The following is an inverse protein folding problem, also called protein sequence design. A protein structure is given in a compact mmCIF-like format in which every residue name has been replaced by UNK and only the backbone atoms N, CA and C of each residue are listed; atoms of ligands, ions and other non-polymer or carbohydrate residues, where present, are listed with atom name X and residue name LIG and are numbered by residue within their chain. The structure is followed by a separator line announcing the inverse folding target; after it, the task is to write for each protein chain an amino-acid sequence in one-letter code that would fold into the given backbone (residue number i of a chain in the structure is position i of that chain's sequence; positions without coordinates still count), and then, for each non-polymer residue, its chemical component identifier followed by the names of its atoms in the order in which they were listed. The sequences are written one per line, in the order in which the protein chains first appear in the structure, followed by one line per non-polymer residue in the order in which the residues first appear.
data_IF_379244600631
#
_entry.id   IF_379244600631
#
_cell.length_a   1.000
_cell.length_b   1.000
_cell.length_c   1.000
_cell.angle_alpha   90.00
_cell.angle_beta   90.00
_cell.angle_gamma   90.00
#
_symmetry.space_group_name_H-M   'P 1'
#
loop_
_entity.id
_entity.type
_entity.pdbx_description
1 polymer ?
#
# COMPACT_ATOMS: atom_id res chain seq x y z
N UNK A 1 -11.20 20.97 -23.16
CA UNK A 1 -11.41 20.88 -21.71
C UNK A 1 -9.75 20.70 -20.70
N UNK A 2 -9.70 21.65 -20.36
CA UNK A 2 -8.44 22.56 -19.43
C UNK A 2 -7.67 21.62 -18.51
N UNK A 3 -6.90 20.49 -18.95
CA UNK A 3 -6.85 19.41 -18.02
C UNK A 3 -5.88 20.30 -17.60
N UNK A 4 -5.76 20.93 -16.59
CA UNK A 4 -5.19 21.59 -15.19
C UNK A 4 -4.74 19.95 -13.93
N UNK A 5 -3.89 19.67 -13.84
CA UNK A 5 -3.45 18.97 -12.85
C UNK A 5 -3.77 19.58 -11.59
N UNK A 6 -3.83 19.36 -10.28
CA UNK A 6 -3.98 20.10 -9.41
C UNK A 6 -2.78 20.70 -9.15
N UNK A 7 -2.71 22.06 -9.13
CA UNK A 7 -1.45 23.20 -8.77
C UNK A 7 -1.36 22.70 -7.15
N UNK A 8 -0.24 21.83 -7.11
CA UNK A 8 0.46 21.61 -5.25
C UNK A 8 0.69 23.06 -4.98
N UNK A 9 1.24 23.90 -5.82
CA UNK A 9 1.94 25.03 -5.26
C UNK A 9 0.91 26.21 -5.10
N UNK A 10 0.17 26.00 -5.46
CA UNK A 10 -0.84 27.27 -5.41
C UNK A 10 -2.60 26.70 -5.31
N UNK A 11 -3.78 28.22 -5.07
CA UNK A 11 -4.96 27.37 -4.84
C UNK A 11 -5.17 26.75 -2.98
N UNK A 12 -6.40 26.45 -2.80
CA UNK A 12 -6.52 25.39 -1.96
C UNK A 12 -6.31 24.18 -1.38
N UNK A 13 -5.55 24.50 -0.07
CA UNK A 13 -4.79 22.95 0.40
C UNK A 13 -5.73 22.01 0.71
N UNK A 14 -6.84 21.75 1.05
CA UNK A 14 -7.73 20.97 1.49
C UNK A 14 -8.24 20.76 0.69
N UNK A 15 -8.50 21.40 -1.03
CA UNK A 15 -9.61 20.86 -2.19
C UNK A 15 -8.39 19.85 -3.18
N UNK A 16 -6.79 20.42 -2.69
CA UNK A 16 -5.98 19.58 -3.30
C UNK A 16 -5.77 18.29 -2.80
N UNK A 17 -5.73 18.54 -1.53
CA UNK A 17 -5.35 17.34 -0.76
C UNK A 17 -6.73 16.05 -1.29
N UNK A 18 -7.96 16.80 -0.77
CA UNK A 18 -9.36 15.79 -1.37
C UNK A 18 -9.60 14.96 -2.97
N UNK A 19 -8.70 16.14 -3.86
CA UNK A 19 -8.72 15.79 -4.93
C UNK A 19 -7.79 14.79 -5.49
N UNK A 20 -6.85 14.25 -4.58
CA UNK A 20 -5.57 13.33 -4.89
C UNK A 20 -6.14 11.97 -4.09
N UNK A 21 -6.60 12.56 -2.60
CA UNK A 21 -6.50 11.15 -1.78
C UNK A 21 -8.18 10.81 -2.14
N UNK A 22 -9.03 11.09 -2.53
CA UNK A 22 -10.20 11.02 -2.94
C UNK A 22 -10.40 9.25 -3.97
N UNK A 23 -9.56 9.83 -5.02
CA UNK A 23 -9.40 8.98 -6.11
C UNK A 23 -8.84 7.85 -5.55
N UNK A 24 -7.83 7.80 -4.71
CA UNK A 24 -6.81 7.02 -4.21
C UNK A 24 -7.17 6.01 -3.55
N UNK A 25 -8.22 6.38 -2.17
CA UNK A 25 -9.29 5.84 -1.50
C UNK A 25 -10.26 5.33 -2.59
N UNK A 26 -10.93 5.68 -3.43
CA UNK A 26 -11.43 4.94 -4.23
C UNK A 26 -10.82 3.28 -4.84
N UNK A 27 -9.61 3.47 -5.64
CA UNK A 27 -8.90 3.06 -6.02
C UNK A 27 -8.45 1.52 -5.23
N UNK A 28 -8.03 1.91 -3.59
CA UNK A 28 -7.76 0.72 -2.90
C UNK A 28 -9.23 0.26 -2.75
N UNK A 29 -10.29 1.04 -2.32
CA UNK A 29 -11.29 0.11 -1.69
C UNK A 29 -11.93 -0.75 -3.09
N UNK A 30 -12.02 -0.57 -4.20
CA UNK A 30 -12.49 -0.90 -5.56
C UNK A 30 -11.58 -2.36 -5.57
N UNK A 31 -9.70 -2.42 -5.56
CA UNK A 31 -9.14 -2.89 -5.66
C UNK A 31 -9.13 -4.11 -4.42
N UNK A 32 -9.61 -4.03 -3.60
CA UNK A 32 -9.80 -4.86 -2.37
C UNK A 32 -11.30 -5.58 -2.54
N UNK A 33 -12.33 -5.25 -3.38
CA UNK A 33 -13.54 -5.51 -3.82
C UNK A 33 -13.00 -6.42 -4.63
N UNK A 34 -12.21 -6.11 -5.58
CA UNK A 34 -11.73 -7.07 -6.92
C UNK A 34 -11.00 -8.40 -6.37
N UNK A 35 -10.45 -8.13 -5.31
CA UNK A 35 -9.72 -9.63 -4.24
C UNK A 35 -10.90 -10.45 -3.92
N UNK A 36 -12.10 -9.79 -3.38
CA UNK A 36 -12.95 -10.86 -3.21
C UNK A 36 -13.47 -10.94 -4.07
N UNK A 37 -14.18 -10.48 -5.16
CA UNK A 37 -15.20 -11.30 -6.17
C UNK A 37 -13.85 -12.71 -6.55
N UNK A 38 -13.12 -12.12 -7.23
CA UNK A 38 -11.78 -13.27 -7.24
C UNK A 38 -12.00 -14.58 -6.59
N UNK A 39 -12.11 -14.29 -5.31
CA UNK A 39 -11.94 -15.46 -4.55
C UNK A 39 -13.22 -15.92 -4.31
N UNK A 40 -14.22 -15.46 -4.56
CA UNK A 40 -15.92 -16.12 -4.73
C UNK A 40 -16.05 -16.64 -5.94
N UNK A 41 -15.61 -16.44 -7.25
CA UNK A 41 -15.45 -16.74 -8.47
C UNK A 41 -14.85 -17.99 -8.16
N UNK A 42 -13.73 -18.16 -7.55
CA UNK A 42 -12.78 -19.16 -7.72
C UNK A 42 -13.74 -20.46 -6.79
N UNK A 43 -14.10 -19.78 -5.76
CA UNK A 43 -15.22 -20.83 -4.69
C UNK A 43 -16.08 -21.64 -5.34
N UNK A 44 -16.30 -20.16 -5.66
CA UNK A 44 -17.80 -21.20 -6.60
C UNK A 44 -17.97 -22.19 -7.77
N UNK A 45 -16.71 -22.27 -8.28
CA UNK A 45 -16.59 -23.00 -9.09
C UNK A 45 -15.61 -24.14 -9.37
N UNK A 46 -14.68 -23.89 -7.74
CA UNK A 46 -13.88 -25.13 -7.45
C UNK A 46 -14.29 -26.18 -6.90
N UNK A 47 -14.03 -27.45 -7.59
CA UNK A 47 -14.71 -28.81 -7.12
C UNK A 47 -14.38 -29.45 -6.16
N UNK A 48 -13.10 -29.08 -6.31
CA UNK A 48 -11.99 -29.71 -4.83
C UNK A 48 -11.83 -29.12 -4.22
N UNK A 49 -12.27 -27.99 -3.70
CA UNK A 49 -12.26 -26.86 -2.49
C UNK A 49 -10.46 -26.42 -1.88
N UNK A 50 -9.63 -26.77 -3.49
CA UNK A 50 -8.56 -26.88 -2.73
C UNK A 50 -7.79 -25.48 -3.62
N UNK A 51 -8.06 -25.27 -4.65
CA UNK A 51 -7.86 -24.23 -5.49
C UNK A 51 -8.29 -22.76 -4.29
N UNK A 52 -8.54 -21.86 -3.65
CA UNK A 52 -8.68 -21.43 -2.91
C UNK A 52 -7.77 -21.24 -1.58
N UNK A 53 -7.29 -22.08 -1.32
CA UNK A 53 -6.02 -22.96 -0.14
C UNK A 53 -5.29 -22.25 -0.69
N UNK A 54 -4.92 -22.95 -2.10
CA UNK A 54 -3.48 -22.79 -2.78
C UNK A 54 -3.42 -21.15 -2.70
N UNK A 55 -4.23 -20.53 -3.38
CA UNK A 55 -4.26 -19.17 -3.55
C UNK A 55 -3.75 -18.17 -2.21
N UNK A 56 -5.15 -18.74 -1.28
CA UNK A 56 -4.33 -18.86 0.26
C UNK A 56 -2.77 -18.65 0.76
N UNK A 57 -2.78 -19.90 0.52
CA UNK A 57 -0.88 -20.26 0.99
C UNK A 57 0.05 -19.08 0.29
N UNK A 58 -0.12 -18.49 -0.65
CA UNK A 58 0.43 -17.70 -1.24
C UNK A 58 0.17 -16.08 -1.20
N UNK A 59 -0.69 -15.66 -0.68
CA UNK A 59 -1.04 -14.30 -0.17
C UNK A 59 -0.02 -13.74 0.56
N UNK A 60 0.74 -14.29 1.92
CA UNK A 60 1.90 -13.68 2.26
C UNK A 60 2.61 -13.15 1.39
N UNK A 61 3.55 -13.98 0.53
CA UNK A 61 4.25 -13.92 0.09
C UNK A 61 4.08 -12.68 -0.98
N UNK A 62 2.60 -13.09 -1.77
CA UNK A 62 2.13 -11.67 -2.69
C UNK A 62 2.24 -10.23 -2.11
N UNK A 63 1.34 -10.39 -0.82
CA UNK A 63 1.45 -8.91 -0.27
C UNK A 63 2.96 -8.12 0.41
N UNK A 64 4.09 -9.31 0.35
CA UNK A 64 5.16 -8.62 0.83
C UNK A 64 5.89 -8.20 -0.62
N UNK A 65 6.00 -9.12 -1.60
CA UNK A 65 6.59 -8.72 -3.09
C UNK A 65 5.64 -7.27 -3.41
N UNK A 66 4.19 -7.12 -3.39
CA UNK A 66 3.30 -6.12 -3.81
C UNK A 66 3.90 -4.68 -3.30
N UNK A 67 3.92 -5.03 -1.76
CA UNK A 67 4.39 -4.04 -0.76
C UNK A 67 5.94 -3.27 -1.23
N UNK A 68 6.63 -4.31 -1.34
CA UNK A 68 8.01 -4.05 -1.60
C UNK A 68 8.06 -2.76 -2.87
N UNK A 69 7.60 -3.61 -4.02
CA UNK A 69 6.97 -2.30 -5.33
C UNK A 69 6.49 -1.43 -5.11
N UNK A 70 5.20 -1.14 -4.38
CA UNK A 70 4.70 -0.17 -3.93
C UNK A 70 5.53 1.06 -3.39
N UNK A 71 6.16 0.78 -2.60
CA UNK A 71 7.54 1.25 -1.51
C UNK A 71 8.65 2.05 -2.47
N UNK A 72 8.77 0.54 -2.96
CA UNK A 72 10.19 1.49 -3.72
C UNK A 72 9.56 2.45 -5.17
N UNK A 73 8.11 2.14 -5.41
CA UNK A 73 7.61 3.33 -6.54
C UNK A 73 7.71 4.73 -5.81
N UNK A 74 7.59 5.10 -3.92
CA UNK A 74 7.34 6.38 -4.04
C UNK A 74 8.41 6.49 -3.90
N UNK A 75 9.25 6.12 -4.42
CA UNK A 75 10.73 6.70 -4.11
C UNK A 75 10.84 7.85 -5.54
N UNK A 76 10.08 7.32 -6.61
CA UNK A 76 9.89 7.82 -8.00
C UNK A 76 8.68 8.98 -7.82
N UNK A 77 7.87 8.81 -7.30
CA UNK A 77 6.69 10.21 -6.73
C UNK A 77 7.24 11.31 -5.80
N UNK A 78 8.24 11.00 -4.93
CA UNK A 78 8.96 12.01 -4.29
C UNK A 78 10.17 12.54 -4.82
N UNK A 79 10.70 12.12 -5.97
CA UNK A 79 11.98 13.01 -6.73
C UNK A 79 11.41 13.56 -7.77
N UNK A 80 9.99 12.89 -8.53
CA UNK A 80 10.11 13.95 -9.86
C UNK A 80 8.75 15.09 -9.13
N UNK A 81 7.87 15.08 -8.03
CA UNK A 81 7.10 15.97 -7.18
C UNK A 81 8.64 16.61 -6.89
N UNK A 82 9.61 16.58 -6.49
CA UNK A 82 10.84 17.23 -6.07
C UNK A 82 11.14 18.24 -7.48
N UNK A 83 11.61 17.62 -8.21
CA UNK A 83 11.57 17.94 -9.55
C UNK A 83 10.78 19.05 -10.45
N UNK A 84 9.41 18.97 -10.04
CA UNK A 84 8.11 19.85 -10.87
C UNK A 84 8.24 21.10 -9.27
N UNK A 85 8.63 20.85 -7.96
CA UNK A 85 7.81 21.81 -7.52
C UNK A 85 9.45 22.91 -7.70
N UNK A 86 10.65 22.77 -7.88
CA UNK A 86 12.04 23.31 -8.28
C UNK A 86 11.92 23.91 -9.60
N UNK A 87 10.40 23.53 -10.75
CA UNK A 87 10.51 23.90 -11.91
C UNK A 87 11.72 23.09 -12.82
N UNK A 88 12.51 22.09 -12.77
CA UNK A 88 13.71 21.43 -13.02
C UNK A 88 13.17 20.16 -14.01
N UNK A 89 12.27 20.50 -14.86
CA UNK A 89 11.31 19.71 -15.58
C UNK A 89 12.67 18.62 -16.44
N UNK A 90 13.25 19.02 -16.86
CA UNK A 90 14.25 18.22 -17.71
C UNK A 90 14.60 16.96 -16.66
N UNK A 91 14.97 17.51 -15.65
CA UNK A 91 15.64 16.20 -14.61
C UNK A 91 14.07 15.36 -14.45
N UNK A 92 13.03 15.89 -14.16
CA UNK A 92 11.47 15.12 -13.88
C UNK A 92 11.86 14.10 -15.13
N UNK A 93 11.78 14.69 -16.40
CA UNK A 93 11.71 13.74 -17.18
C UNK A 93 12.60 12.39 -17.44
N UNK A 94 14.00 12.77 -17.11
CA UNK A 94 14.86 11.70 -16.82
C UNK A 94 14.48 11.00 -16.17
N UNK A 95 14.30 11.50 -14.29
CA UNK A 95 13.59 10.94 -13.34
C UNK A 95 12.39 9.76 -13.86
N UNK A 96 11.70 10.21 -14.75
CA UNK A 96 10.58 9.50 -15.07
C UNK A 96 11.38 8.09 -16.28
N UNK A 97 11.53 8.74 -16.91
CA UNK A 97 12.61 7.49 -17.84
C UNK A 97 13.37 6.63 -17.25
N UNK A 98 14.14 7.01 -16.01
CA UNK A 98 14.73 6.17 -15.31
C UNK A 98 13.97 5.07 -14.59
N UNK A 99 12.81 5.58 -14.03
CA UNK A 99 11.74 4.89 -12.69
C UNK A 99 11.14 3.59 -14.22
N UNK A 100 10.44 4.10 -15.35
CA UNK A 100 9.80 3.39 -16.21
C UNK A 100 11.35 2.11 -16.43
N UNK A 101 12.14 2.42 -16.44
CA UNK A 101 13.50 1.46 -16.89
C UNK A 101 13.82 0.41 -15.76
N UNK A 102 13.58 1.22 -14.48
CA UNK A 102 13.97 0.41 -13.32
C UNK A 102 13.15 -0.62 -13.51
N UNK A 103 11.65 0.22 -13.08
CA UNK A 103 10.41 -0.90 -13.07
C UNK A 103 10.28 -2.00 -13.81
N UNK A 104 11.02 -2.23 -15.51
CA UNK A 104 10.69 -3.07 -16.46
C UNK A 104 11.84 -4.05 -15.69
N UNK A 105 13.12 -3.67 -15.86
CA UNK A 105 14.32 -4.26 -15.30
C UNK A 105 14.05 -4.94 -14.09
N UNK A 106 13.32 -4.49 -12.86
CA UNK A 106 13.29 -4.62 -11.51
C UNK A 106 12.35 -5.50 -11.81
N UNK A 107 11.44 -5.89 -12.21
CA UNK A 107 9.85 -6.47 -12.76
C UNK A 107 10.48 -7.79 -13.28
N UNK A 108 11.27 -7.93 -14.06
CA UNK A 108 11.68 -8.96 -14.89
C UNK A 108 12.78 -9.64 -13.90
N UNK A 109 13.67 -8.88 -12.73
CA UNK A 109 14.57 -10.00 -12.23
C UNK A 109 13.78 -10.48 -11.10
N UNK A 110 12.51 -9.80 -10.66
CA UNK A 110 11.71 -10.08 -9.49
C UNK A 110 10.66 -11.42 -9.98
N UNK A 111 10.21 -11.37 -11.46
CA UNK A 111 9.67 -12.52 -12.13
C UNK A 111 10.36 -13.80 -12.30
N UNK A 112 11.67 -13.89 -12.75
CA UNK A 112 12.55 -14.75 -12.35
C UNK A 112 12.83 -15.41 -11.18
N UNK A 113 13.10 -14.56 -10.45
CA UNK A 113 13.69 -15.14 -8.78
C UNK A 113 12.28 -15.88 -8.22
N UNK A 114 11.30 -15.02 -9.13
CA UNK A 114 10.28 -15.83 -8.38
C UNK A 114 9.42 -17.27 -8.94
N UNK A 115 9.60 -17.02 -10.03
CA UNK A 115 9.65 -18.14 -10.70
C UNK A 115 10.05 -19.53 -10.67
N UNK A 116 11.36 -19.21 -10.29
CA UNK A 116 12.74 -20.37 -10.14
C UNK A 116 12.81 -20.75 -8.85
N UNK A 117 12.28 -19.63 -7.81
CA UNK A 117 12.25 -19.99 -6.66
C UNK A 117 10.65 -20.29 -5.90
N UNK A 118 9.75 -20.40 -6.62
CA UNK A 118 8.79 -20.78 -6.10
C UNK A 118 8.01 -21.49 -5.18
N UNK A 119 9.06 -23.04 -4.98
CA UNK A 119 8.21 -24.29 -4.25
C UNK A 119 9.47 -23.69 -2.98
N UNK A 120 10.19 -23.29 -3.25
CA UNK A 120 11.10 -22.93 -2.02
C UNK A 120 10.59 -21.91 -1.23
N UNK A 121 10.22 -20.85 -1.61
CA UNK A 121 8.95 -19.72 -0.67
C UNK A 121 8.20 -20.14 -0.32
N UNK A 122 7.50 -21.27 -1.11
CA UNK A 122 5.83 -21.84 -0.65
C UNK A 122 6.50 -22.72 0.60
N UNK A 123 7.37 -23.74 1.07
CA UNK A 123 7.82 -24.51 1.48
C UNK A 123 8.15 -23.63 3.26
N UNK A 124 9.18 -22.29 3.15
CA UNK A 124 9.10 -21.81 3.72
C UNK A 124 7.95 -20.62 4.57
N UNK A 125 7.17 -20.96 3.75
CA UNK A 125 6.25 -20.36 4.81
C UNK A 125 5.13 -21.85 4.91
N UNK A 126 5.67 -23.07 5.24
CA UNK A 126 4.77 -24.08 5.81
C UNK A 126 3.67 -24.35 4.85
N UNK A 127 4.09 -24.22 3.65
CA UNK A 127 2.37 -24.42 2.54
C UNK A 127 2.05 -25.90 2.77
N UNK A 128 1.01 -26.21 3.09
CA UNK A 128 0.78 -28.18 3.25
C UNK A 128 1.20 -28.90 1.92
N UNK A 129 1.90 -29.96 2.11
CA UNK A 129 1.91 -30.62 0.84
C UNK A 129 0.85 -30.99 -0.39
N UNK A 130 0.11 -31.04 0.59
CA UNK A 130 -1.74 -31.30 -0.74
C UNK A 130 -1.76 -30.10 -1.68
N UNK A 131 -1.51 -28.84 -1.42
CA UNK A 131 -1.74 -27.55 -1.95
C UNK A 131 -0.37 -26.98 -2.37
N UNK A 132 0.76 -27.83 -2.04
CA UNK A 132 1.76 -27.30 -2.88
C UNK A 132 2.15 -27.09 -4.35
N UNK A 133 1.89 -28.07 -5.21
CA UNK A 133 2.15 -28.30 -6.33
C UNK A 133 0.60 -27.08 -6.89
N UNK A 134 -0.33 -26.81 -7.00
CA UNK A 134 -1.42 -25.67 -7.31
C UNK A 134 -0.65 -24.60 -6.43
N UNK A 135 -0.23 -24.09 -5.24
CA UNK A 135 0.08 -23.03 -4.80
C UNK A 135 1.72 -22.75 -6.20
N UNK A 136 2.21 -23.65 -6.31
CA UNK A 136 3.28 -23.19 -7.08
C UNK A 136 3.23 -23.35 -8.13
N UNK A 137 2.10 -23.55 -8.96
CA UNK A 137 1.64 -23.06 -10.28
C UNK A 137 1.33 -21.63 -10.10
N UNK A 138 0.21 -21.39 -9.27
CA UNK A 138 -0.61 -20.47 -9.08
C UNK A 138 0.50 -19.24 -8.99
N UNK A 139 1.89 -19.32 -7.93
CA UNK A 139 2.89 -18.29 -7.48
C UNK A 139 3.62 -18.20 -8.80
N UNK A 140 4.02 -19.17 -9.81
CA UNK A 140 4.70 -18.91 -10.68
C UNK A 140 4.20 -17.75 -12.10
N UNK A 141 2.48 -18.45 -12.60
CA UNK A 141 1.92 -17.90 -12.99
C UNK A 141 1.97 -16.17 -12.67
N UNK A 142 1.33 -16.42 -11.30
CA UNK A 142 0.83 -14.45 -10.68
C UNK A 142 2.91 -13.74 -10.75
N UNK A 143 4.00 -14.91 -10.87
CA UNK A 143 5.25 -13.50 -11.26
C UNK A 143 5.29 -13.86 -12.39
N UNK A 144 4.91 -14.65 -13.02
CA UNK A 144 5.12 -13.87 -14.62
C UNK A 144 4.32 -12.74 -15.18
N UNK A 145 3.73 -12.40 -14.42
CA UNK A 145 2.66 -10.87 -14.31
C UNK A 145 3.31 -9.66 -13.65
N UNK A 146 3.95 -9.97 -12.61
CA UNK A 146 5.10 -9.03 -11.84
C UNK A 146 5.60 -8.03 -12.82
N UNK A 147 6.45 -8.12 -13.56
CA UNK A 147 6.77 -7.10 -14.41
C UNK A 147 5.59 -5.71 -14.71
N UNK A 148 4.68 -6.14 -15.04
CA UNK A 148 3.00 -5.60 -15.89
C UNK A 148 3.00 -4.45 -14.26
N UNK A 149 2.80 -5.64 -13.36
CA UNK A 149 2.52 -4.70 -12.09
C UNK A 149 3.43 -3.59 -11.63
N UNK A 150 4.86 -3.92 -11.52
CA UNK A 150 5.79 -3.07 -11.16
C UNK A 150 5.73 -1.79 -12.40
N UNK A 151 5.23 -2.41 -13.68
CA UNK A 151 5.62 -1.21 -14.57
C UNK A 151 4.54 -0.09 -14.60
N UNK A 152 3.38 -0.79 -14.00
CA UNK A 152 1.91 -0.15 -13.80
C UNK A 152 1.96 0.92 -12.24
N UNK A 153 2.46 0.36 -11.41
CA UNK A 153 2.57 0.87 -9.79
C UNK A 153 4.14 2.11 -10.36
N UNK A 154 4.59 1.45 -10.87
CA UNK A 154 5.90 3.00 -10.89
C UNK A 154 5.06 4.41 -11.77
N UNK A 155 4.10 4.22 -12.55
CA UNK A 155 3.78 4.83 -13.58
C UNK A 155 2.07 5.21 -13.34
N UNK A 156 1.90 5.03 -11.94
CA UNK A 156 0.64 5.32 -11.23
C UNK A 156 1.10 6.42 -10.05
N UNK A 157 2.83 5.69 -9.74
CA UNK A 157 3.64 7.05 -9.03
C UNK A 157 3.96 8.31 -9.26
N UNK A 158 4.33 8.15 -10.48
CA UNK A 158 4.24 9.06 -11.63
C UNK A 158 3.29 10.01 -11.95
N UNK A 159 2.32 9.44 -12.12
CA UNK A 159 1.00 10.14 -12.11
C UNK A 159 0.66 11.11 -10.70
N UNK A 160 1.01 10.14 -9.57
CA UNK A 160 0.20 10.72 -8.34
C UNK A 160 1.14 12.26 -8.29
N UNK A 161 2.60 11.70 -8.80
CA UNK A 161 3.68 13.16 -8.24
C UNK A 161 3.35 14.57 -9.24
N UNK A 162 2.06 14.20 -10.19
CA UNK A 162 1.84 15.34 -10.92
C UNK A 162 0.64 15.80 -10.26
N UNK A 163 -0.17 15.18 -9.20
CA UNK A 163 -1.19 15.35 -8.53
C UNK A 163 -2.62 14.94 -9.70
N UNK A 164 -2.04 14.17 -10.29
CA UNK A 164 -3.75 13.43 -11.27
C UNK A 164 -3.25 11.99 -10.63
N UNK A 165 -4.19 11.68 -10.15
CA UNK A 165 -4.81 10.37 -9.21
C UNK A 165 -5.96 10.31 -10.32
N UNK A 166 -6.41 11.18 -10.47
CA UNK A 166 -7.41 10.13 -11.28
C UNK A 166 -7.42 9.13 -12.40
N UNK A 167 -6.39 9.63 -13.18
CA UNK A 167 -5.59 8.38 -14.43
C UNK A 167 -5.22 7.23 -13.75
N UNK A 168 -4.63 7.08 -12.89
CA UNK A 168 -4.72 5.56 -12.53
C UNK A 168 -5.66 5.06 -12.01
N UNK A 169 -6.46 5.89 -10.95
CA UNK A 169 -7.50 5.37 -10.87
C UNK A 169 -8.60 4.96 -11.62
N UNK A 170 -9.41 5.58 -12.51
CA UNK A 170 -9.63 4.52 -13.72
C UNK A 170 -9.18 3.95 -14.45
N UNK A 171 -8.33 4.12 -15.26
CA UNK A 171 -7.10 2.47 -15.55
C UNK A 171 -6.75 1.27 -14.34
N UNK A 172 -7.39 1.42 -13.35
CA UNK A 172 -7.05 0.52 -12.55
C UNK A 172 -8.28 -0.08 -12.37
N UNK A 173 -9.16 0.51 -12.13
CA UNK A 173 -10.80 0.05 -12.53
C UNK A 173 -11.07 -0.64 -13.61
N UNK A 174 -10.53 0.49 -15.14
CA UNK A 174 -10.70 -0.47 -16.21
C UNK A 174 -10.27 -2.16 -16.72
N UNK A 175 -8.83 -2.20 -15.72
CA UNK A 175 -8.42 -3.30 -15.75
C UNK A 175 -8.96 -4.10 -14.96
N UNK A 176 -9.17 -3.66 -13.88
CA UNK A 176 -9.88 -4.78 -12.99
C UNK A 176 -10.99 -4.96 -12.91
N UNK A 177 -12.11 -4.60 -13.91
CA UNK A 177 -13.58 -4.44 -14.18
C UNK A 177 -12.75 -5.69 -15.62
N UNK A 178 -12.24 -5.95 -16.50
CA UNK A 178 -12.06 -6.85 -17.42
C UNK A 178 -10.94 -8.05 -17.20
N UNK A 179 -10.65 -7.91 -16.02
CA UNK A 179 -9.47 -8.75 -15.38
C UNK A 179 -10.91 -9.77 -14.81
N UNK A 180 -12.19 -9.25 -14.25
CA UNK A 180 -13.34 -9.72 -13.12
C UNK A 180 -14.25 -10.55 -14.41
N UNK A 181 -14.31 -10.04 -15.80
CA UNK A 181 -15.05 -10.35 -16.64
C UNK A 181 -13.87 -11.91 -17.09
N UNK A 182 -12.70 -11.95 -17.29
CA UNK A 182 -12.08 -12.99 -17.73
C UNK A 182 -11.93 -13.62 -16.88
N UNK A 183 -11.47 -13.45 -15.60
CA UNK A 183 -11.32 -14.32 -14.57
C UNK A 183 -13.02 -15.00 -14.42
N UNK A 184 -14.36 -14.85 -14.67
CA UNK A 184 -15.51 -15.49 -14.59
C UNK A 184 -16.01 -16.10 -15.72
N UNK A 185 -15.33 -15.99 -17.01
CA UNK A 185 -14.92 -16.57 -18.57
C UNK A 185 -13.91 -17.63 -17.87
N UNK A 186 -12.98 -17.42 -17.83
CA UNK A 186 -12.06 -18.48 -17.88
C UNK A 186 -12.21 -19.96 -16.40
N UNK A 187 -12.74 -19.77 -15.13
CA UNK A 187 -13.21 -20.31 -14.30
C UNK A 187 -14.46 -20.62 -14.18
N UNK A 188 -15.09 -19.79 -14.67
CA UNK A 188 -16.76 -20.13 -14.63
C UNK A 188 -17.55 -21.28 -15.98
N UNK A 189 -16.91 -20.82 -16.79
CA UNK A 189 -16.91 -21.48 -18.45
C UNK A 189 -16.19 -22.54 -19.18
N UNK A 190 -14.44 -21.72 -18.90
CA UNK A 190 -13.75 -23.24 -18.97
C UNK A 190 -12.99 -23.90 -18.33
N UNK A 191 -14.01 -23.86 -16.99
CA UNK A 191 -13.09 -24.49 -15.82
C UNK A 191 -11.72 -24.18 -15.57
N UNK A 192 -10.89 -23.38 -16.32
CA UNK A 192 -9.54 -23.44 -15.48
C UNK A 192 -9.05 -23.45 -14.00
N UNK A 193 -9.73 -23.09 -13.48
CA UNK A 193 -10.07 -22.76 -11.79
C UNK A 193 -8.56 -22.00 -11.77
N UNK A 194 -7.76 -22.19 -10.83
CA UNK A 194 -6.34 -21.41 -10.63
C UNK A 194 -5.48 -20.66 -11.43
N UNK A 195 -6.08 -21.26 -12.56
CA UNK A 195 -4.92 -20.85 -13.73
C UNK A 195 -5.80 -19.82 -14.61
N UNK A 196 -7.32 -19.98 -14.44
CA UNK A 196 -8.15 -18.94 -14.87
C UNK A 196 -7.63 -17.57 -14.24
N UNK A 197 -7.53 -17.73 -12.91
CA UNK A 197 -7.64 -16.39 -12.14
C UNK A 197 -6.38 -15.65 -12.05
N UNK A 198 -5.46 -16.20 -12.22
CA UNK A 198 -3.96 -16.31 -12.86
C UNK A 198 -3.94 -14.87 -13.90
N UNK A 199 -4.41 -15.81 -15.11
CA UNK A 199 -3.92 -14.91 -16.25
C UNK A 199 -5.12 -13.95 -16.13
N UNK A 200 -6.29 -14.39 -15.77
CA UNK A 200 -6.98 -12.48 -16.14
C UNK A 200 -6.56 -11.75 -14.95
N UNK A 201 -5.43 -11.80 -13.55
CA UNK A 201 -5.06 -10.77 -13.41
C UNK A 201 -3.61 -10.75 -14.24
N UNK A 202 -3.32 -10.91 -14.96
CA UNK A 202 -2.37 -10.62 -15.97
C UNK A 202 -2.41 -10.13 -16.45
N UNK A 203 -3.77 -10.26 -17.59
CA UNK A 203 -4.37 -9.25 -18.66
C UNK A 203 -4.52 -7.88 -18.14
N UNK A 204 -5.57 -7.82 -16.56
CA UNK A 204 -5.83 -7.05 -15.80
C UNK A 204 -4.35 -5.63 -15.55
N UNK A 205 -3.51 -6.55 -15.04
CA UNK A 205 -2.27 -5.35 -14.83
C UNK A 205 -1.50 -5.25 -16.47
N UNK A 206 -1.68 -6.16 -17.68
CA UNK A 206 -1.40 -5.46 -18.75
C UNK A 206 -2.12 -3.98 -19.29
N UNK A 207 -3.35 -4.51 -18.95
CA UNK A 207 -4.83 -3.16 -19.39
C UNK A 207 -3.84 -1.92 -18.98
N UNK A 208 -3.80 -2.20 -17.34
CA UNK A 208 -3.53 -0.91 -16.41
C UNK A 208 -2.34 -0.36 -16.54
N UNK A 209 -1.52 -1.01 -17.36
CA UNK A 209 0.28 -0.58 -17.41
C UNK A 209 0.29 0.08 -18.66
N UNK A 210 -0.29 -0.72 -19.66
CA UNK A 210 -0.41 -0.44 -21.10
C UNK A 210 -1.52 1.86 -21.09
N UNK A 211 -2.71 1.46 -20.47
CA UNK A 211 -3.41 2.65 -20.06
C UNK A 211 -2.31 4.12 -19.11
N UNK A 212 -2.10 3.16 -18.09
CA UNK A 212 -1.24 4.42 -17.68
C UNK A 212 0.38 4.86 -18.44
N UNK A 213 1.22 4.26 -19.37
CA UNK A 213 2.27 4.41 -20.11
C UNK A 213 1.55 5.26 -21.38
N UNK A 214 0.33 4.86 -22.15
CA UNK A 214 0.09 5.32 -23.00
C UNK A 214 -0.26 7.06 -22.43
N UNK A 215 -1.15 7.19 -21.57
CA UNK A 215 -1.60 8.74 -20.69
C UNK A 215 -0.19 9.41 -20.39
N UNK A 216 1.15 8.80 -19.89
CA UNK A 216 2.45 9.13 -19.71
C UNK A 216 3.20 9.97 -20.85
N UNK A 217 3.38 8.93 -22.47
CA UNK A 217 3.33 9.24 -23.72
C UNK A 217 2.70 10.22 -24.40
N UNK A 218 1.43 10.44 -24.20
CA UNK A 218 1.00 11.55 -24.95
C UNK A 218 0.54 12.39 -23.83
N UNK A 219 1.01 12.54 -22.80
CA UNK A 219 0.55 13.67 -21.72
C UNK A 219 0.99 15.10 -22.71
N UNK A 220 0.41 15.84 -22.73
CA UNK A 220 0.30 17.38 -23.17
C UNK A 220 0.97 18.43 -22.37
N UNK A 221 1.33 17.92 -21.09
CA UNK A 221 1.61 18.88 -20.25
C UNK A 221 3.47 18.37 -19.89
N UNK A 222 4.13 19.16 -18.97
CA UNK A 222 5.68 18.98 -19.21
C UNK A 222 6.10 18.09 -18.91
N UNK A 223 5.21 17.32 -18.02
CA UNK A 223 5.63 15.78 -17.35
C UNK A 223 5.76 14.72 -18.57
N UNK A 224 6.06 14.20 -19.23
CA UNK A 224 6.01 13.33 -20.18
C UNK A 224 7.06 11.79 -20.61
N UNK A 225 6.56 10.86 -20.77
CA UNK A 225 7.09 9.84 -20.94
C UNK A 225 7.91 9.68 -22.20
N UNK A 226 9.02 10.16 -22.78
CA UNK A 226 10.00 9.94 -23.65
C UNK A 226 10.54 8.79 -24.15
N UNK A 227 10.75 8.09 -25.25
CA UNK A 227 11.47 6.98 -25.74
C UNK A 227 13.11 7.31 -25.33
N UNK A 228 13.32 8.77 -25.99
CA UNK A 228 14.25 9.03 -25.60
C UNK A 228 15.30 8.93 -24.20
N UNK A 229 14.62 9.04 -23.31
CA UNK A 229 14.61 9.04 -22.18
C UNK A 229 14.25 7.77 -21.38
N UNK A 230 14.15 6.56 -21.92
CA UNK A 230 13.84 5.34 -21.56
C UNK A 230 15.26 4.26 -21.25
N UNK A 231 15.89 4.76 -20.41
CA UNK A 231 17.04 4.77 -19.77
C UNK A 231 17.67 5.06 -18.61
N UNK A 232 18.86 4.48 -17.83
CA UNK A 232 19.19 4.67 -16.29
C UNK A 232 20.20 5.81 -16.08
N UNK A 233 18.89 7.12 -15.85
CA UNK A 233 20.72 8.02 -15.36
C UNK A 233 21.32 7.80 -14.02
N UNK A 234 22.15 7.91 -13.99
CA UNK A 234 23.38 7.96 -12.87
C UNK A 234 22.99 8.54 -11.81
N UNK A 235 22.35 9.85 -11.81
CA UNK A 235 22.40 11.01 -10.68
C UNK A 235 20.48 10.61 -10.01
N UNK A 236 19.74 10.00 -11.38
CA UNK A 236 18.26 9.81 -10.70
C UNK A 236 17.81 8.44 -10.27
N UNK A 237 18.45 7.67 -10.39
CA UNK A 237 18.29 6.13 -9.88
C UNK A 237 18.77 5.55 -8.44
N UNK A 238 19.94 6.04 -7.91
CA UNK A 238 20.52 6.13 -6.46
C UNK A 238 19.31 7.28 -5.91
N UNK A 239 19.18 8.62 -6.07
CA UNK A 239 18.14 9.09 -5.27
C UNK A 239 16.62 8.38 -4.80
N UNK A 240 15.81 8.15 -6.24
CA UNK A 240 15.01 7.00 -6.34
C UNK A 240 14.99 5.74 -5.23
N UNK A 241 16.01 5.23 -5.51
CA UNK A 241 16.29 3.77 -4.82
C UNK A 241 16.30 4.22 -2.63
N UNK A 242 17.22 5.40 -2.45
CA UNK A 242 17.31 5.97 -1.53
C UNK A 242 15.91 6.28 -0.52
N UNK A 243 15.04 6.63 -0.87
CA UNK A 243 13.86 7.06 -0.24
C UNK A 243 12.76 5.30 -0.60
N UNK A 244 12.96 5.06 -1.81
CA UNK A 244 12.42 3.75 -2.26
C UNK A 244 12.60 2.54 -0.78
N UNK A 245 13.74 1.98 -1.39
CA UNK A 245 14.02 0.95 -0.70
C UNK A 245 13.76 0.83 0.78
N UNK A 246 13.83 1.87 1.71
CA UNK A 246 13.49 1.96 2.77
C UNK A 246 12.08 1.73 3.33
N UNK A 247 10.90 2.34 2.65
CA UNK A 247 9.95 1.99 2.77
C UNK A 247 8.98 0.98 1.86
N UNK A 248 9.67 -0.03 0.88
CA UNK A 248 9.72 -1.09 0.70
C UNK A 248 9.94 -2.30 1.45
N UNK A 249 11.40 -2.07 2.10
CA UNK A 249 11.32 -3.20 3.40
C UNK A 249 10.24 -2.66 4.27
N UNK A 250 9.81 -1.25 4.72
CA UNK A 250 9.07 -1.12 5.25
C UNK A 250 7.80 -2.01 5.37
N UNK A 251 7.12 -2.01 4.50
CA UNK A 251 6.02 -2.49 4.01
C UNK A 251 6.36 -3.61 4.48
N UNK A 252 7.29 -4.92 3.78
CA UNK A 252 7.61 -6.34 4.07
C UNK A 252 7.98 -6.69 5.60
N UNK A 253 8.52 -5.58 6.61
CA UNK A 253 8.91 -5.97 8.10
C UNK A 253 7.17 -6.05 8.64
N UNK A 254 6.19 -4.82 8.01
CA UNK A 254 4.82 -4.81 8.94
C UNK A 254 4.21 -5.91 8.55
N UNK A 255 4.67 -7.41 7.63
CA UNK A 255 3.64 -8.31 7.04
C UNK A 255 3.89 -9.52 8.34
N UNK A 256 5.53 -9.28 8.41
CA UNK A 256 6.02 -10.47 9.42
C UNK A 256 5.32 -10.65 11.05
N UNK A 257 5.15 -8.45 11.24
CA UNK A 257 4.45 -8.65 12.92
C UNK A 257 3.38 -9.12 12.86
N UNK A 258 2.60 -8.76 11.96
CA UNK A 258 1.45 -9.45 11.62
C UNK A 258 1.04 -11.31 11.90
N UNK A 259 1.84 -11.75 11.33
CA UNK A 259 2.56 -12.92 11.47
C UNK A 259 2.82 -13.26 12.84
N UNK A 260 3.35 -12.85 13.91
CA UNK A 260 3.80 -13.70 15.41
C UNK A 260 2.47 -13.03 15.94
N UNK A 261 1.59 -11.85 15.77
CA UNK A 261 0.27 -11.78 16.59
C UNK A 261 -0.78 -12.80 16.56
N UNK A 262 -1.04 -13.48 14.49
CA UNK A 262 -1.38 -14.21 14.86
C UNK A 262 -1.27 -15.80 14.95
N UNK A 263 0.31 -15.93 15.17
CA UNK A 263 0.60 -16.91 15.99
C UNK A 263 0.04 -16.95 17.43
N UNK A 264 -0.27 -15.75 18.43
CA UNK A 264 -0.60 -15.77 19.83
C UNK A 264 -1.76 -16.03 19.44
N UNK A 265 -2.97 -15.35 18.68
CA UNK A 265 -4.03 -15.22 18.70
C UNK A 265 -4.89 -17.57 18.24
N UNK A 266 -4.12 -17.84 17.50
CA UNK A 266 -4.33 -19.21 17.18
C UNK A 266 -4.25 -20.29 18.47
N UNK A 267 -3.35 -19.89 19.81
CA UNK A 267 -3.51 -20.86 21.11
C UNK A 267 -4.76 -20.00 21.82
N UNK A 268 -5.84 -19.59 21.15
CA UNK A 268 -7.42 -19.36 21.70
C UNK A 268 -8.65 -20.29 20.80
N UNK A 269 -7.94 -21.00 20.45
CA UNK A 269 -8.85 -21.94 19.27
C UNK A 269 -9.26 -21.56 18.09
N UNK A 270 -10.24 -22.44 17.51
CA UNK A 270 -10.77 -21.59 16.00
C UNK A 270 -11.89 -20.60 16.16
N UNK A 271 -12.69 -20.57 17.15
CA UNK A 271 -13.51 -19.33 17.09
C UNK A 271 -12.75 -18.07 17.23
N UNK A 272 -11.49 -18.37 18.22
CA UNK A 272 -11.05 -16.67 18.09
C UNK A 272 -10.46 -16.38 16.76
N UNK A 273 -9.22 -17.91 16.42
CA UNK A 273 -8.85 -16.95 14.85
C UNK A 273 -9.81 -16.65 14.10
N UNK A 274 -11.21 -17.25 13.91
CA UNK A 274 -11.99 -17.03 12.93
C UNK A 274 -12.19 -15.61 13.26
N UNK A 275 -12.81 -15.84 14.07
CA UNK A 275 -13.45 -14.13 14.66
C UNK A 275 -12.41 -12.94 14.06
N UNK A 276 -11.20 -12.86 14.45
CA UNK A 276 -10.07 -12.14 14.24
C UNK A 276 -9.63 -11.87 12.39
N UNK A 277 -9.60 -13.26 11.98
CA UNK A 277 -9.82 -12.85 10.54
C UNK A 277 -10.94 -12.22 9.94
N UNK A 278 -12.25 -11.88 10.51
CA UNK A 278 -13.08 -11.23 9.94
C UNK A 278 -13.03 -9.81 10.44
N UNK A 279 -12.28 -9.63 11.12
CA UNK A 279 -12.25 -8.33 12.32
C UNK A 279 -11.03 -7.62 11.11
N UNK A 280 -10.55 -8.30 11.10
CA UNK A 280 -9.01 -8.07 10.03
C UNK A 280 -9.34 -7.42 8.36
N UNK A 281 -10.48 -8.36 7.58
CA UNK A 281 -11.16 -7.73 6.62
C UNK A 281 -11.33 -6.18 6.78
N UNK A 282 -12.10 -6.02 8.00
CA UNK A 282 -12.66 -4.28 8.26
C UNK A 282 -11.40 -3.25 8.28
N UNK A 283 -10.41 -3.99 9.37
CA UNK A 283 -9.20 -3.54 9.25
C UNK A 283 -8.32 -2.29 8.05
N UNK A 284 -8.56 -4.31 7.29
CA UNK A 284 -7.80 -3.61 6.07
C UNK A 284 -8.40 -2.87 4.92
N UNK A 285 -9.36 -2.52 5.15
CA UNK A 285 -10.72 -1.30 4.81
C UNK A 285 -10.62 -0.05 5.26
N UNK A 286 -10.30 0.24 6.75
CA UNK A 286 -10.00 1.38 7.32
C UNK A 286 -8.27 1.46 7.21
N UNK A 287 -7.76 0.55 7.36
CA UNK A 287 -6.26 1.02 6.71
C UNK A 287 -6.12 1.92 4.75
N UNK A 288 -6.55 1.17 4.13
CA UNK A 288 -6.69 1.65 2.62
C UNK A 288 -7.15 3.12 2.62
N UNK A 289 -8.80 3.37 3.67
CA UNK A 289 -8.78 4.52 3.82
C UNK A 289 -7.98 5.95 4.60
N UNK A 290 -7.66 5.37 5.40
CA UNK A 290 -6.29 6.13 6.48
C UNK A 290 -5.17 6.46 5.52
N UNK A 291 -4.71 5.57 4.36
CA UNK A 291 -3.60 5.85 3.64
C UNK A 291 -3.87 6.70 2.73
N UNK A 292 -4.72 6.25 1.86
CA UNK A 292 -5.09 7.53 0.62
C UNK A 292 -4.60 8.64 1.04
N UNK A 293 -4.60 9.13 2.25
CA UNK A 293 -4.48 10.72 2.55
C UNK A 293 -3.27 10.94 2.62
N UNK A 294 -2.44 9.58 3.20
CA UNK A 294 -0.83 9.96 3.15
C UNK A 294 0.01 9.82 2.43
N UNK A 295 -0.94 8.94 1.01
CA UNK A 295 -0.31 9.05 -0.47
C UNK A 295 -0.51 10.47 -1.04
N UNK A 296 -1.62 11.28 -0.82
CA UNK A 296 -1.64 12.58 -1.36
C UNK A 296 -0.54 13.92 -0.47
N UNK A 297 -0.48 13.63 0.58
CA UNK A 297 0.60 14.33 1.32
C UNK A 297 1.90 14.48 0.81
N UNK A 298 2.22 13.28 0.81
CA UNK A 298 3.63 12.81 0.09
C UNK A 298 4.00 13.94 -0.81
N UNK A 299 3.32 13.87 -2.01
CA UNK A 299 3.99 14.77 -3.07
C UNK A 299 4.15 16.06 -3.00
N UNK A 300 2.63 16.54 -2.41
CA UNK A 300 2.27 18.05 -1.32
C UNK A 300 3.83 18.77 -0.78
N UNK A 301 4.19 17.93 -0.19
CA UNK A 301 5.33 18.14 0.62
C UNK A 301 6.22 18.26 -0.36
N UNK A 302 6.56 17.67 -0.85
CA UNK A 302 7.80 17.36 -1.86
C UNK A 302 7.78 18.40 -2.92
N UNK A 303 6.88 18.48 -3.59
CA UNK A 303 6.24 19.97 -4.47
C UNK A 303 6.82 20.73 -3.78
N UNK A 304 6.37 21.02 -2.79
CA UNK A 304 6.06 22.69 -2.04
C UNK A 304 7.52 22.21 -1.22
N UNK A 305 8.77 21.52 -0.19
CA UNK A 305 9.32 21.84 0.14
C UNK A 305 10.65 22.22 -1.17
N UNK A 306 10.52 21.77 -2.10
CA UNK A 306 11.60 21.76 -3.30
C UNK A 306 11.27 23.12 -3.89
N UNK A 307 10.24 23.97 -3.75
CA UNK A 307 9.56 25.41 -4.23
C UNK A 307 9.97 25.81 -3.49
N UNK A 308 10.48 25.96 -1.74
CA UNK A 308 10.89 26.54 -0.69
C UNK A 308 9.74 27.35 -0.17
N UNK A 309 8.80 26.77 -0.39
CA UNK A 309 7.12 26.93 0.52
C UNK A 309 7.18 26.06 1.74
N UNK A 310 7.98 26.33 2.68
CA UNK A 310 7.92 25.02 3.87
C UNK A 310 6.28 25.43 4.44
N UNK A 311 6.14 27.03 4.48
CA UNK A 311 4.85 27.49 5.08
C UNK A 311 3.74 26.45 4.75
N UNK A 312 3.62 26.27 2.76
CA UNK A 312 2.25 25.87 3.02
C UNK A 312 3.10 23.62 2.55
N UNK A 313 3.91 23.94 2.22
CA UNK A 313 4.08 22.50 3.07
C UNK A 313 3.95 21.73 4.41
N UNK A 314 4.02 22.86 5.34
CA UNK A 314 3.93 22.72 6.82
C UNK A 314 2.27 21.90 7.23
N UNK A 315 1.36 23.75 6.60
CA UNK A 315 0.11 23.64 6.21
C UNK A 315 -0.48 22.06 5.31
N UNK A 316 -0.03 22.45 4.62
CA UNK A 316 -0.42 20.82 3.63
C UNK A 316 -0.24 19.50 4.88
N UNK A 317 0.46 19.60 5.70
CA UNK A 317 0.45 18.06 7.03
C UNK A 317 -0.35 18.14 7.45
N UNK A 318 -0.48 19.58 7.91
CA UNK A 318 -1.89 19.33 9.36
C UNK A 318 -3.04 19.22 8.97
N UNK A 319 -3.43 19.63 7.62
CA UNK A 319 -4.65 19.52 7.12
C UNK A 319 -4.66 17.76 6.94
N UNK A 320 -3.54 17.40 5.93
CA UNK A 320 -3.79 16.13 5.62
C UNK A 320 -4.34 15.74 7.55
N UNK A 321 -3.49 15.56 8.30
CA UNK A 321 -3.52 15.07 9.46
C UNK A 321 -4.90 15.42 9.91
N UNK A 322 -5.84 16.12 9.95
CA UNK A 322 -7.25 16.66 10.31
C UNK A 322 -8.29 15.74 9.53
N UNK A 323 -7.96 15.59 7.92
CA UNK A 323 -8.73 14.76 6.77
C UNK A 323 -8.20 13.42 7.55
N UNK A 324 -7.41 13.02 8.21
CA UNK A 324 -7.04 11.43 8.38
C UNK A 324 -7.42 11.24 9.70
N UNK A 325 -7.74 11.91 10.00
CA UNK A 325 -8.48 11.80 12.36
C UNK A 325 -9.58 11.79 11.57
N UNK A 326 -10.65 13.13 10.84
CA UNK A 326 -11.80 13.16 10.26
C UNK A 326 -12.39 12.04 9.84
N UNK A 327 -11.60 11.11 8.49
CA UNK A 327 -12.08 9.97 7.83
C UNK A 327 -11.78 8.85 9.07
N UNK A 328 -10.52 8.30 9.82
CA UNK A 328 -10.31 7.65 10.21
C UNK A 328 -10.85 6.98 11.49
N UNK A 329 -11.32 8.32 11.99
CA UNK A 329 -12.62 8.39 13.23
C UNK A 329 -13.74 8.30 13.15
N UNK A 330 -14.53 8.58 12.10
CA UNK A 330 -15.16 8.38 11.59
C UNK A 330 -16.04 7.01 11.06
N UNK A 331 -15.40 6.27 10.03
CA UNK A 331 -14.89 5.16 10.00
C UNK A 331 -14.44 4.08 10.65
N UNK A 332 -13.96 4.52 11.76
CA UNK A 332 -13.33 3.74 12.97
C UNK A 332 -14.50 3.36 13.82
N UNK A 333 -15.19 4.78 14.66
CA UNK A 333 -16.35 4.56 15.68
C UNK A 333 -17.04 4.08 14.63
N UNK A 334 -17.96 4.18 13.39
CA UNK A 334 -19.06 3.34 12.63
C UNK A 334 -18.63 1.86 12.57
N UNK A 335 -17.54 1.14 12.14
CA UNK A 335 -16.97 -0.12 12.20
C UNK A 335 -17.20 -0.93 14.19
N UNK A 336 -17.05 0.43 14.98
CA UNK A 336 -17.16 -0.10 16.58
C UNK A 336 -18.87 -0.20 16.82
N UNK A 337 -19.31 0.77 16.04
CA UNK A 337 -20.56 0.83 16.11
C UNK A 337 -21.67 -0.23 15.97
N UNK A 338 -21.68 -0.84 14.29
CA UNK A 338 -21.94 -2.01 13.82
C UNK A 338 -21.14 -3.20 13.66
N UNK A 339 -20.34 -3.48 14.65
CA UNK A 339 -19.37 -4.44 14.78
C UNK A 339 -20.21 -5.95 14.75
N UNK A 340 -21.27 -5.83 15.27
CA UNK A 340 -22.15 -7.33 15.54
C UNK A 340 -22.47 -7.33 14.27
N UNK A 341 -23.25 -6.29 13.73
CA UNK A 341 -23.89 -6.49 12.34
C UNK A 341 -22.91 -7.01 10.90
N UNK A 342 -22.08 -6.02 11.25
CA UNK A 342 -20.31 -6.16 9.94
C UNK A 342 -20.09 -7.63 10.47
N UNK A 343 -20.14 -8.38 11.67
CA UNK A 343 -19.54 -9.21 11.63
C UNK A 343 -20.19 -10.39 11.06
N UNK A 344 -21.74 -10.55 11.58
CA UNK A 344 -22.71 -11.43 11.51
C UNK A 344 -23.12 -11.50 9.67
N UNK A 345 -22.38 -10.65 8.75
CA UNK A 345 -22.59 -11.36 7.78
C UNK A 345 -21.51 -12.20 7.22
N UNK A 346 -20.72 -12.63 8.00
CA UNK A 346 -19.39 -13.35 7.89
C UNK A 346 -19.52 -14.56 8.61
N UNK A 347 -20.30 -15.00 9.62
CA UNK A 347 -20.47 -15.67 10.55
C UNK A 347 -21.66 -15.87 11.44
N UNK A 348 -22.66 -16.67 11.40
CA UNK A 348 -23.73 -17.06 12.41
C UNK A 348 -23.22 -16.98 14.09
N UNK A 349 -22.02 -17.78 14.10
CA UNK A 349 -21.74 -17.96 15.83
C UNK A 349 -21.16 -16.84 16.57
N UNK A 350 -22.35 -17.31 17.22
CA UNK A 350 -22.05 -15.94 18.25
C UNK A 350 -20.80 -15.79 19.18
N UNK A 351 -19.95 -16.88 19.41
CA UNK A 351 -18.73 -16.80 19.68
C UNK A 351 -17.60 -15.85 18.81
N UNK A 352 -17.48 -16.28 17.71
CA UNK A 352 -16.94 -15.85 16.47
C UNK A 352 -17.20 -14.23 16.55
N UNK A 353 -18.46 -14.22 16.58
CA UNK A 353 -18.41 -12.52 16.39
C UNK A 353 -18.72 -11.35 17.55
N UNK A 354 -18.31 -12.23 19.05
CA UNK A 354 -17.88 -11.73 19.95
C UNK A 354 -16.64 -11.39 20.00
N UNK A 355 -15.71 -13.00 19.44
CA UNK A 355 -14.08 -12.54 19.14
C UNK A 355 -13.98 -11.49 18.47
N UNK A 356 -14.66 -11.03 17.01
CA UNK A 356 -14.29 -10.32 15.86
C UNK A 356 -14.70 -8.44 16.77
N UNK A 357 -15.93 -8.60 17.63
CA UNK A 357 -16.39 -7.28 18.02
C UNK A 357 -15.10 -6.72 19.17
N UNK A 358 -14.59 -7.72 19.81
CA UNK A 358 -13.46 -7.48 21.05
C UNK A 358 -12.13 -7.01 20.11
N UNK A 359 -11.93 -7.44 18.90
CA UNK A 359 -10.94 -6.45 18.32
C UNK A 359 -11.29 -5.04 17.63
N UNK A 360 -12.33 -5.42 17.37
CA UNK A 360 -12.73 -4.15 16.50
C UNK A 360 -12.81 -3.04 17.35
N UNK A 361 -13.15 -3.34 18.66
CA UNK A 361 -13.62 -1.95 19.46
C UNK A 361 -12.47 -1.49 19.81
N UNK A 362 -10.91 -2.18 20.27
CA UNK A 362 -9.92 -1.70 20.66
C UNK A 362 -9.26 -1.12 19.46
N UNK A 363 -9.15 -1.72 18.03
CA UNK A 363 -8.21 -1.20 17.03
C UNK A 363 -9.02 -0.41 16.50
N UNK A 364 -9.75 -0.87 15.94
CA UNK A 364 -10.93 0.39 15.23
C UNK A 364 -11.03 1.85 15.57
N UNK A 365 -11.64 1.62 16.55
CA UNK A 365 -11.45 2.85 17.46
C UNK A 365 -10.12 3.93 17.68
N UNK A 366 -8.76 3.51 17.40
CA UNK A 366 -7.54 4.19 17.30
C UNK A 366 -6.91 4.01 16.42
N UNK A 367 -7.63 3.40 15.17
CA UNK A 367 -7.03 3.69 13.66
C UNK A 367 -6.93 5.10 12.88
N UNK A 368 -7.16 6.36 14.21
CA UNK A 368 -6.93 7.42 13.45
C UNK A 368 -5.42 7.65 14.04
N UNK A 369 -5.34 7.17 14.99
CA UNK A 369 -3.55 7.12 15.17
C UNK A 369 -2.58 6.47 14.49
N UNK A 370 -3.05 5.58 13.92
CA UNK A 370 -1.97 4.87 12.67
C UNK A 370 -2.03 6.02 10.93
N UNK A 371 -3.49 6.20 10.79
CA UNK A 371 -3.43 7.23 10.03
C UNK A 371 -2.53 8.33 9.97
N UNK A 372 -2.32 8.62 11.08
CA UNK A 372 -1.54 10.07 11.83
C UNK A 372 -0.16 9.33 11.22
N UNK A 373 0.58 8.80 12.12
CA UNK A 373 1.55 7.83 11.76
C UNK A 373 2.26 7.70 10.11
N UNK A 374 1.30 7.30 9.57
CA UNK A 374 1.63 7.31 7.99
C UNK A 374 1.50 8.81 7.28
N UNK A 375 0.76 9.95 7.57
CA UNK A 375 0.81 10.69 7.12
C UNK A 375 1.77 11.66 7.71
N UNK A 376 2.49 11.66 9.08
CA UNK A 376 3.63 12.43 9.37
C UNK A 376 5.03 11.10 8.15
N UNK A 377 4.56 9.94 8.81
CA UNK A 377 5.89 9.35 7.38
C UNK A 377 5.76 9.90 6.22
N UNK A 378 4.46 10.10 5.66
CA UNK A 378 4.35 10.80 4.20
C UNK A 378 4.86 11.98 4.31
N UNK A 379 5.06 12.87 5.10
CA UNK A 379 5.76 14.11 4.86
C UNK A 379 7.04 13.96 5.28
N UNK A 380 7.87 13.44 5.86
CA UNK A 380 9.00 13.30 6.20
C UNK A 380 9.83 12.38 4.62
N UNK A 381 9.05 11.86 4.15
CA UNK A 381 9.39 11.07 3.05
C UNK A 381 9.67 12.19 1.60
N UNK A 382 8.51 13.30 1.83
CA UNK A 382 8.21 14.01 0.77
C UNK A 382 9.33 14.90 1.52
N UNK A 383 9.70 15.34 2.34
CA UNK A 383 11.25 15.76 2.80
C UNK A 383 12.36 15.34 2.44
N UNK A 384 12.08 14.01 1.92
CA UNK A 384 13.93 13.50 1.21
C UNK A 384 14.18 12.53 2.57
N UNK A 385 12.92 12.38 3.24
CA UNK A 385 14.11 11.77 4.60
C UNK A 385 13.18 10.52 4.97
N UNK A 386 13.44 9.37 4.06
CA UNK A 386 12.97 8.37 4.10
C UNK A 386 13.46 7.07 5.13
N UNK A 387 14.44 7.20 5.72
CA UNK A 387 15.26 6.65 6.92
C UNK A 387 14.74 6.10 7.86
N UNK A 388 14.62 7.84 8.63
CA UNK A 388 13.82 7.75 10.18
C UNK A 388 12.14 7.16 10.66
N UNK A 389 11.49 7.51 9.38
CA UNK A 389 10.30 6.85 9.65
C UNK A 389 10.53 5.38 9.42
N UNK A 390 11.29 4.43 8.28
CA UNK A 390 11.52 3.54 8.06
C UNK A 390 12.04 2.48 9.75
N UNK A 391 13.15 3.36 10.64
CA UNK A 391 13.61 2.84 11.66
C UNK A 391 12.88 3.10 12.80
N UNK A 392 11.71 4.03 12.74
CA UNK A 392 11.40 4.09 13.73
C UNK A 392 9.59 2.86 13.74
N UNK A 393 9.11 3.13 12.09
CA UNK A 393 8.58 1.61 12.07
C UNK A 393 9.24 -0.01 12.33
N UNK A 394 10.39 0.20 12.24
CA UNK A 394 11.08 -1.12 12.69
C UNK A 394 10.86 -1.09 14.32
N UNK A 395 11.13 -0.45 14.97
CA UNK A 395 11.35 -0.27 16.71
C UNK A 395 9.98 -0.27 16.79
N UNK A 396 9.09 0.21 16.76
CA UNK A 396 7.83 0.22 17.49
C UNK A 396 6.56 -0.60 16.86
N UNK A 397 6.49 -0.99 15.50
CA UNK A 397 5.05 -1.41 14.49
C UNK A 397 6.05 -2.93 14.75
N UNK A 398 7.42 -3.01 14.38
CA UNK A 398 7.73 -4.56 14.62
C UNK A 398 8.77 -5.04 15.71
N UNK A 399 9.38 -4.23 16.11
CA UNK A 399 10.65 -4.81 17.12
C UNK A 399 9.57 -4.93 18.52
N UNK A 400 8.59 -3.62 18.91
CA UNK A 400 7.84 -3.70 20.26
C UNK A 400 7.11 -4.66 20.01
N UNK A 401 6.23 -4.84 18.98
CA UNK A 401 5.21 -6.01 19.23
C UNK A 401 5.66 -7.31 18.79
N UNK A 402 6.55 -7.57 18.58
CA UNK A 402 7.45 -8.96 18.91
C UNK A 402 7.96 -8.69 19.90
N UNK A 403 8.55 -8.13 20.99
CA UNK A 403 8.70 -8.29 22.05
C UNK A 403 7.16 -8.43 23.08
N UNK A 404 6.33 -7.57 22.52
CA UNK A 404 5.08 -7.62 22.94
C UNK A 404 4.59 -9.44 23.15
N UNK A 405 4.28 -9.80 22.12
CA UNK A 405 4.12 -11.08 21.97
C UNK A 405 5.40 -12.32 22.97
N UNK A 406 6.11 -12.14 22.48
CA UNK A 406 6.94 -12.94 23.29
C UNK A 406 7.53 -13.08 24.95
N UNK A 407 7.80 -11.25 25.44
CA UNK A 407 7.61 -11.01 26.54
C UNK A 407 6.53 -10.87 27.53
N UNK A 408 5.95 -9.86 26.74
CA UNK A 408 4.97 -9.37 27.84
C UNK A 408 3.43 -10.05 27.71
N UNK A 409 2.89 -10.53 26.43
CA UNK A 409 1.94 -11.58 26.56
C UNK A 409 2.25 -13.29 27.60
N UNK A 410 2.87 -13.42 27.55
CA UNK A 410 2.60 -14.31 28.32
C UNK A 410 2.47 -14.57 29.54
N UNK A 411 3.32 -13.24 30.69
CA UNK A 411 2.29 -12.71 31.50
C UNK A 411 0.93 -12.48 31.91
N UNK A 412 0.19 -12.15 30.85
CA UNK A 412 -1.18 -12.08 31.26
C UNK A 412 -1.80 -12.52 29.69
N UNK A 413 -1.96 -13.62 29.83
CA UNK A 413 -2.56 -14.56 28.33
C UNK A 413 -4.07 -14.20 28.02
N UNK A 414 -4.58 -12.75 27.88
CA UNK A 414 -5.20 -12.21 26.94
C UNK A 414 -5.72 -11.44 26.42
N UNK A 415 -6.81 -11.89 24.81
CA UNK A 415 -7.02 -11.28 23.71
C UNK A 415 -6.83 -9.74 23.79
N UNK A 416 -7.85 -9.02 25.08
CA UNK A 416 -7.31 -7.57 25.10
C UNK A 416 -6.20 -7.04 25.49
N UNK A 417 -5.07 -7.92 26.26
CA UNK A 417 -3.98 -7.01 26.36
C UNK A 417 -3.69 -7.25 25.08
N UNK A 418 -3.30 -8.99 23.80
CA UNK A 418 -2.82 -9.09 22.75
C UNK A 418 -2.71 -7.46 21.83
N UNK A 419 -4.48 -7.25 22.06
CA UNK A 419 -4.90 -5.97 20.97
C UNK A 419 -4.55 -4.64 21.68
N UNK A 420 -4.24 -4.26 22.85
CA UNK A 420 -3.36 -3.50 23.23
C UNK A 420 -2.42 -2.83 22.81
N UNK A 421 -1.35 -4.15 22.10
CA UNK A 421 0.37 -3.46 21.48
C UNK A 421 -0.15 -2.97 19.94
N UNK A 422 -1.09 -2.51 19.56
CA UNK A 422 -1.28 -1.86 18.34
C UNK A 422 -1.36 -0.45 18.70
N UNK A 423 -2.71 0.19 19.44
CA UNK A 423 -2.64 1.45 20.05
C UNK A 423 -0.68 1.36 20.79
N UNK A 424 -0.89 0.85 21.11
CA UNK A 424 0.29 1.46 22.12
C UNK A 424 1.74 1.53 21.26
N UNK A 425 2.36 0.73 20.34
CA UNK A 425 2.87 1.24 19.16
C UNK A 425 2.70 1.86 18.36
N UNK A 426 1.44 2.19 17.96
CA UNK A 426 1.38 3.49 17.45
C UNK A 426 1.51 4.57 18.34
N UNK A 427 1.21 4.77 19.37
CA UNK A 427 1.46 6.09 19.90
C UNK A 427 2.84 6.57 20.15
N UNK A 428 3.50 5.53 20.72
CA UNK A 428 5.08 5.71 20.52
C UNK A 428 5.98 5.58 19.76
N UNK A 429 5.69 5.15 18.26
CA UNK A 429 6.21 5.28 17.13
C UNK A 429 5.38 6.61 16.60
N UNK A 430 4.46 6.96 16.69
CA UNK A 430 4.27 8.76 16.74
C UNK A 430 4.85 10.10 17.16
N UNK A 431 4.86 9.70 18.35
CA UNK A 431 5.91 10.29 19.59
C UNK A 431 7.24 10.32 19.10
N UNK A 432 8.20 9.22 18.32
CA UNK A 432 9.35 9.26 17.89
C UNK A 432 9.19 10.17 16.56
N UNK A 433 8.36 9.99 15.73
CA UNK A 433 8.25 10.24 14.50
C UNK A 433 7.67 11.94 14.81
N UNK A 434 6.70 12.27 15.68
CA UNK A 434 6.98 14.00 15.57
C UNK A 434 8.27 14.46 16.26
N UNK A 435 8.80 13.86 17.38
CA UNK A 435 10.32 14.55 17.19
C UNK A 435 11.49 14.64 16.00
N UNK A 436 11.17 13.61 15.15
CA UNK A 436 11.79 13.45 14.13
C UNK A 436 11.17 14.75 13.10
N UNK A 437 10.09 14.69 13.00
CA UNK A 437 9.43 15.54 12.19
C UNK A 437 9.89 17.23 12.73
N UNK A 438 9.77 17.63 13.49
CA UNK A 438 9.69 19.18 14.19
C UNK A 438 11.87 19.13 14.22
N UNK A 439 12.45 17.94 14.47
CA UNK A 439 14.14 18.36 13.85
C UNK A 439 13.91 18.65 12.97
N UNK A 440 13.30 17.89 11.50
CA UNK A 440 13.64 18.07 10.23
C UNK A 440 13.25 19.53 9.79
N UNK A 441 11.85 20.10 10.55
CA UNK A 441 11.16 21.50 10.49
C UNK A 441 12.47 22.29 10.26
N UNK A 442 12.68 22.68 11.86
CA UNK A 442 13.71 23.49 12.16
C UNK A 442 14.99 23.55 11.21
N UNK A 443 15.54 22.71 10.88
CA UNK A 443 16.70 22.24 10.02
C UNK A 443 15.80 22.90 8.57
N UNK A 444 15.20 22.71 8.07
CA UNK A 444 14.86 22.50 6.22
C UNK A 444 14.24 24.71 6.79
N UNK A 445 14.20 24.95 7.89
CA UNK A 445 13.67 26.29 8.14
C UNK A 445 15.52 27.41 8.39
N UNK A 446 16.13 26.57 9.11
CA UNK A 446 17.45 27.66 9.20
C UNK A 446 18.14 27.46 7.59
N UNK A 447 18.07 26.40 6.94
CA UNK A 447 18.69 26.57 5.45
C UNK A 447 18.10 27.50 4.42
N UNK A 448 16.56 27.50 4.48
CA UNK A 448 15.86 28.47 3.97
C UNK A 448 16.13 30.48 4.61
N UNK A 449 16.49 30.22 5.46
CA UNK A 449 17.05 31.82 6.46
C UNK A 449 18.67 32.06 5.56
N UNK A 450 19.62 30.96 5.33
CA UNK A 450 20.85 31.28 4.25
C UNK A 450 20.50 31.24 2.98
N UNK A 451 20.07 31.51 2.48
CA UNK A 451 19.76 31.79 0.95
C UNK A 451 18.49 32.59 0.78
N UNK A 452 17.88 33.59 1.88
CA UNK A 452 17.40 34.66 1.44
C UNK A 452 17.88 35.83 2.22
#
# INVERSE_FOLDING_TARGET
MNKKGVTMLSGSITKGLLSISLPVMIMNVVQSLFSILDMTILESFDTDGLSVGAVGACGSLIVLITGLIIGISSGANVIIAGYIGSRKYDSANRAVGTAIAFAAVAGIALSVIGISCAELFLRWTNCPDVLLARATLYFRLYFSGVPLLTVYSFAAAIHNSTGDSRRPMIYLITGGTIKLLISYLLVAVWQQGIVGVAVATIVGWLITAVLNILALVKNPGVIQLRMRNLRFYRPELPRILRIGIPVGLQQGLYCFANVAITTAVNSFGPSATTGISIANNFDGVLYQICIATSLAVMPYVSQNVSAGNLKRAMEAVWKGILITIALGASFGFLSVFFCRELSSLMSSNEEVIAFSCQKMVIISSTYFICGINDTICAALRGMGRSIPPTVATLVFLFGLRFAWVYFVFPLLPNLTFLYLCWPISWVLSLCSLLFVFFSQKKKLAAQQLHYT
#
